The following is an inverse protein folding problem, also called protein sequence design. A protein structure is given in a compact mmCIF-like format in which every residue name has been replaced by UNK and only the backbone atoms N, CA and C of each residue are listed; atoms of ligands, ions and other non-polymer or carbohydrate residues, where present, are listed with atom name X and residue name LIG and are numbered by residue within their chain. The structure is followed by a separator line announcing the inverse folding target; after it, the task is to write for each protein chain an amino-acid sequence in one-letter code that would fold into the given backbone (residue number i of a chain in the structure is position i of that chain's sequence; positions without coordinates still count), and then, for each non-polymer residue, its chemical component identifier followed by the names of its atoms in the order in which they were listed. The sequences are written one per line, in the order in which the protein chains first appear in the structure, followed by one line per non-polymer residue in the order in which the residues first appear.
data_IF_948490006433
#
_entry.id   IF_948490006433
#
_cell.length_a   1.000
_cell.length_b   1.000
_cell.length_c   1.000
_cell.angle_alpha   90.00
_cell.angle_beta   90.00
_cell.angle_gamma   90.00
#
_symmetry.space_group_name_H-M   'P 1'
#
loop_
_entity.id
_entity.type
_entity.pdbx_description
1 polymer ?
#
# COMPACT_ATOMS: atom_id res chain seq x y z
N UNK A 1 20.96 1.13 1.44
CA UNK A 1 19.54 1.99 1.72
C UNK A 1 19.46 3.36 1.26
N UNK A 2 18.65 3.28 0.38
CA UNK A 2 18.24 5.21 0.44
C UNK A 2 18.11 6.11 1.77
N UNK A 3 18.24 6.60 1.80
CA UNK A 3 17.74 8.17 2.81
C UNK A 3 15.92 7.69 2.65
N UNK A 4 15.12 7.93 1.91
CA UNK A 4 13.84 7.59 1.78
C UNK A 4 13.33 6.27 2.30
N UNK A 5 14.08 4.89 2.14
CA UNK A 5 14.14 3.67 2.52
C UNK A 5 14.17 3.55 3.65
N UNK A 6 15.21 4.27 4.43
CA UNK A 6 15.30 4.90 6.04
C UNK A 6 14.18 5.04 6.93
N UNK A 7 13.78 5.99 6.00
CA UNK A 7 12.46 6.99 6.65
C UNK A 7 11.28 5.91 6.41
N UNK A 8 10.86 5.13 5.63
CA UNK A 8 9.78 4.06 5.19
C UNK A 8 9.93 3.23 6.22
N UNK A 9 10.84 2.75 6.76
CA UNK A 9 11.36 1.59 7.32
C UNK A 9 11.28 1.94 9.14
N UNK A 10 11.39 3.14 9.35
CA UNK A 10 11.14 3.83 10.74
C UNK A 10 9.61 4.39 10.62
N UNK A 11 8.61 4.34 10.02
CA UNK A 11 7.38 5.10 9.82
C UNK A 11 6.96 3.79 10.00
N UNK A 12 7.34 2.35 9.39
CA UNK A 12 6.53 1.15 10.15
C UNK A 12 6.09 1.23 11.49
N UNK A 13 7.12 1.01 12.63
CA UNK A 13 6.90 1.19 13.77
C UNK A 13 6.35 2.39 14.20
N UNK A 14 6.65 3.23 13.71
CA UNK A 14 5.77 4.78 13.89
C UNK A 14 4.26 4.54 13.73
N UNK A 15 3.64 3.72 12.77
CA UNK A 15 2.28 3.44 12.84
C UNK A 15 1.76 2.91 13.37
N UNK A 16 2.91 1.44 13.53
CA UNK A 16 2.30 0.54 14.41
C UNK A 16 1.72 0.56 16.14
N UNK A 17 3.10 2.15 16.72
CA UNK A 17 2.57 2.42 17.94
C UNK A 17 1.26 4.13 17.96
N UNK A 18 1.37 4.94 16.91
CA UNK A 18 0.18 5.48 16.87
C UNK A 18 -0.92 4.26 16.86
N UNK A 19 -1.01 3.46 16.12
CA UNK A 19 -2.13 2.73 16.23
C UNK A 19 -2.55 1.74 17.67
N UNK A 20 -1.58 1.17 17.77
CA UNK A 20 -1.59 1.11 19.54
C UNK A 20 -2.46 2.11 20.54
N UNK A 21 -1.65 3.58 20.46
CA UNK A 21 -2.09 4.42 21.31
C UNK A 21 -3.60 4.68 20.75
N UNK A 22 -4.33 4.78 19.66
CA UNK A 22 -5.74 4.79 19.05
C UNK A 22 -6.84 3.35 19.56
N UNK A 23 -6.04 2.51 20.82
CA UNK A 23 -6.60 1.12 20.56
C UNK A 23 -7.97 1.69 21.41
N UNK A 24 -8.35 2.54 22.24
CA UNK A 24 -9.34 2.70 22.66
C UNK A 24 -10.39 3.42 21.65
N UNK A 25 -9.92 3.66 20.57
CA UNK A 25 -11.17 3.87 19.88
C UNK A 25 -11.41 2.94 18.66
N UNK A 26 -10.74 1.36 18.99
CA UNK A 26 -10.83 0.30 17.75
C UNK A 26 -11.50 -0.12 18.30
N UNK A 27 -12.30 -1.20 17.43
CA UNK A 27 -13.39 -2.21 17.74
C UNK A 27 -12.68 -3.28 18.14
N UNK A 28 -13.35 -4.18 19.53
CA UNK A 28 -12.89 -5.69 19.64
C UNK A 28 -13.11 -6.59 19.35
N UNK A 29 -14.28 -6.36 18.79
CA UNK A 29 -15.16 -7.01 17.99
C UNK A 29 -15.09 -6.27 15.87
N UNK A 30 -14.48 -7.23 15.50
CA UNK A 30 -14.42 -6.97 13.48
C UNK A 30 -14.74 -7.57 12.51
N UNK A 31 -15.64 -7.64 11.63
CA UNK A 31 -15.87 -8.83 10.60
C UNK A 31 -14.64 -8.63 9.48
N UNK A 32 -14.01 -9.98 9.34
CA UNK A 32 -13.16 -10.33 8.28
C UNK A 32 -13.19 -9.34 7.67
N UNK A 33 -14.16 -9.05 6.68
CA UNK A 33 -14.27 -8.40 5.75
C UNK A 33 -14.05 -6.88 5.80
N UNK A 34 -14.52 -6.38 6.72
CA UNK A 34 -13.89 -5.18 7.41
C UNK A 34 -12.24 -4.72 7.67
N UNK A 35 -11.51 -5.75 8.40
CA UNK A 35 -10.49 -6.20 8.85
C UNK A 35 -9.72 -7.00 6.84
N UNK A 36 -10.04 -7.29 6.11
CA UNK A 36 -9.30 -7.05 5.25
C UNK A 36 -9.48 -5.99 4.59
N UNK A 37 -10.86 -5.00 4.00
CA UNK A 37 -10.73 -4.07 3.72
C UNK A 37 -9.68 -2.53 4.09
N UNK A 38 -9.74 -2.61 5.67
CA UNK A 38 -9.14 -1.86 6.40
C UNK A 38 -7.67 -1.93 6.00
N UNK A 39 -7.06 -3.28 5.70
CA UNK A 39 -5.86 -3.87 5.44
C UNK A 39 -5.43 -3.63 3.88
N UNK A 40 -6.02 -3.46 3.09
CA UNK A 40 -5.98 -3.07 1.78
C UNK A 40 -5.98 -1.71 1.53
N UNK A 41 -6.82 -0.90 2.49
CA UNK A 41 -7.20 0.60 2.54
C UNK A 41 -5.43 1.44 2.96
N UNK A 42 -5.26 0.70 4.00
CA UNK A 42 -4.04 0.88 4.86
C UNK A 42 -2.61 0.81 3.70
N UNK A 43 -2.56 -0.51 3.10
CA UNK A 43 -1.65 -0.93 1.60
C UNK A 43 -1.66 0.58 0.38
N UNK A 44 -2.81 0.22 -0.07
CA UNK A 44 -3.16 1.66 -0.88
C UNK A 44 -2.58 2.97 -0.60
N UNK A 45 -2.84 3.13 0.93
CA UNK A 45 -2.66 4.35 1.22
C UNK A 45 -0.97 4.53 1.52
N UNK A 46 -0.60 3.87 2.21
CA UNK A 46 1.39 3.71 1.65
C UNK A 46 1.68 4.00 0.63
N UNK A 47 0.98 3.25 -0.70
CA UNK A 47 1.71 3.55 -2.03
C UNK A 47 1.45 5.14 -2.26
N UNK A 48 0.10 5.24 -2.12
CA UNK A 48 -0.62 6.57 -2.38
C UNK A 48 0.77 7.93 -1.72
N UNK A 49 1.27 7.46 -0.35
CA UNK A 49 1.58 8.69 0.04
C UNK A 49 3.03 8.47 -0.38
N UNK A 50 3.90 7.53 -1.09
CA UNK A 50 5.06 7.03 -1.55
C UNK A 50 5.02 7.92 -2.89
N UNK A 51 3.96 7.74 -3.69
CA UNK A 51 4.04 8.26 -4.85
C UNK A 51 3.47 9.44 -5.11
N UNK A 52 2.97 10.22 -4.42
CA UNK A 52 3.22 11.70 -3.99
C UNK A 52 4.12 12.33 -3.49
N UNK A 53 4.94 11.66 -2.63
CA UNK A 53 6.37 11.97 -1.94
C UNK A 53 6.98 12.05 -3.30
N UNK A 54 7.52 11.09 -4.53
CA UNK A 54 8.00 11.11 -5.62
C UNK A 54 7.52 12.16 -6.68
N UNK A 55 6.45 12.14 -6.83
CA UNK A 55 5.93 13.47 -7.35
C UNK A 55 6.32 14.63 -6.94
N UNK A 56 6.62 15.32 -5.72
CA UNK A 56 6.62 16.10 -5.10
C UNK A 56 8.08 16.38 -5.06
N UNK A 57 8.94 15.41 -4.76
CA UNK A 57 10.55 14.87 -5.31
C UNK A 57 11.07 15.61 -6.50
N UNK A 58 10.56 14.64 -7.76
CA UNK A 58 10.68 15.33 -9.21
C UNK A 58 9.87 16.30 -9.72
N UNK A 59 8.98 17.25 -8.81
CA UNK A 59 8.29 18.31 -9.28
C UNK A 59 9.75 19.38 -8.94
N UNK A 60 10.48 19.20 -7.64
CA UNK A 60 11.97 19.90 -7.28
C UNK A 60 13.00 19.41 -8.67
N UNK A 61 13.07 18.50 -9.13
CA UNK A 61 14.15 18.33 -9.83
C UNK A 61 13.26 18.43 -11.29
N UNK A 62 13.32 19.40 -11.89
CA UNK A 62 13.00 19.47 -13.04
C UNK A 62 14.75 20.01 -13.86
N UNK A 63 14.46 18.45 -14.99
CA UNK A 63 14.97 18.15 -16.01
C UNK A 63 15.18 16.60 -16.23
N UNK A 64 15.16 16.50 -17.45
CA UNK A 64 15.83 15.25 -18.54
C UNK A 64 15.58 14.15 -18.11
N UNK A 65 14.70 13.42 -19.02
CA UNK A 65 14.28 11.88 -19.20
C UNK A 65 13.17 11.71 -20.38
N UNK A 66 13.67 10.86 -21.42
CA UNK A 66 12.53 10.27 -22.34
C UNK A 66 11.81 9.28 -21.38
N UNK A 67 10.54 9.28 -21.32
CA UNK A 67 9.32 8.75 -20.35
C UNK A 67 9.32 7.01 -21.20
N UNK A 68 9.90 6.31 -21.05
CA UNK A 68 9.82 4.91 -21.53
C UNK A 68 8.40 4.55 -21.00
N UNK A 69 7.26 4.65 -21.74
CA UNK A 69 5.79 4.78 -21.47
C UNK A 69 5.12 2.97 -21.77
N UNK A 70 6.13 2.00 -20.61
CA UNK A 70 5.91 0.82 -20.71
C UNK A 70 4.44 0.97 -19.97
N UNK A 71 3.53 -0.42 -20.51
CA UNK A 71 2.47 -0.48 -19.52
C UNK A 71 2.24 -1.38 -18.34
N UNK A 72 3.20 -0.91 -17.36
CA UNK A 72 3.32 -1.48 -16.17
C UNK A 72 2.24 -1.29 -14.94
N UNK A 73 1.60 -2.66 -14.71
CA UNK A 73 1.15 -2.35 -13.24
C UNK A 73 1.87 -2.69 -11.93
N UNK A 74 1.80 -1.56 -11.00
CA UNK A 74 2.41 -1.88 -9.87
C UNK A 74 1.79 -3.18 -9.11
N UNK A 75 2.60 -3.76 -8.92
CA UNK A 75 1.85 -5.20 -7.94
C UNK A 75 1.37 -4.83 -6.77
N UNK A 76 1.97 -3.90 -5.47
CA UNK A 76 1.03 -3.21 -4.52
C UNK A 76 -0.05 -2.57 -4.92
N UNK A 77 -0.43 -1.60 -6.01
CA UNK A 77 -2.20 -1.48 -6.47
C UNK A 77 -2.96 -2.40 -6.68
N UNK A 78 -2.13 -3.61 -7.13
CA UNK A 78 -3.12 -4.66 -7.86
C UNK A 78 -3.03 -5.80 -6.62
N UNK A 79 -2.83 -5.83 -5.73
CA UNK A 79 -2.72 -6.55 -4.76
C UNK A 79 -4.02 -6.15 -3.51
N UNK A 80 -3.63 -4.56 -3.36
CA UNK A 80 -4.65 -3.39 -2.73
C UNK A 80 -6.27 -3.58 -3.54
N UNK A 81 -6.28 -3.23 -4.87
CA UNK A 81 -7.29 -3.35 -5.33
C UNK A 81 -8.00 -5.04 -4.92
N UNK A 82 -7.32 -6.17 -5.56
CA UNK A 82 -7.92 -7.36 -4.97
C UNK A 82 -8.11 -7.75 -3.74
N UNK A 83 -7.77 -7.06 -2.66
CA UNK A 83 -7.72 -6.80 -1.35
C UNK A 83 -9.24 -6.08 -0.69
N UNK A 84 -9.18 -5.20 -1.65
CA UNK A 84 -10.75 -3.78 -1.65
C UNK A 84 -11.67 -5.50 -2.21
N UNK A 85 -11.59 -5.35 -3.54
CA UNK A 85 -12.35 -6.45 -4.34
C UNK A 85 -13.33 -7.42 -3.30
N UNK A 86 -12.19 -8.41 -3.18
CA UNK A 86 -12.34 -9.61 -1.89
C UNK A 86 -13.05 -8.95 -0.63
N UNK A 87 -12.49 -7.53 -0.07
CA UNK A 87 -13.22 -7.69 0.91
C UNK A 87 -14.51 -7.08 1.38
N UNK A 88 -15.05 -6.26 -0.11
CA UNK A 88 -16.59 -5.91 -0.32
C UNK A 88 -16.94 -7.12 -0.57
N UNK A 89 -16.13 -8.01 -1.58
CA UNK A 89 -17.29 -8.99 -1.63
C UNK A 89 -17.86 -10.48 -0.34
N UNK A 90 -16.89 -9.76 0.43
CA UNK A 90 -16.69 -10.80 2.13
C UNK A 90 -17.99 -9.81 2.70
N UNK A 91 -17.31 -8.68 3.07
CA UNK A 91 -18.82 -7.91 3.72
C UNK A 91 -19.66 -7.60 3.37
N UNK A 92 -20.26 -7.70 2.16
CA UNK A 92 -21.54 -8.34 1.61
C UNK A 92 -22.36 -9.73 1.39
N UNK A 93 -21.18 -10.36 2.15
CA UNK A 93 -21.79 -12.09 2.49
C UNK A 93 -22.06 -12.59 3.46
N UNK A 94 -22.97 -14.04 3.79
CA UNK A 94 -22.90 -14.27 4.99
C UNK A 94 -21.77 -14.68 5.68
N UNK A 95 -20.56 -14.74 4.91
CA UNK A 95 -19.22 -15.10 5.60
C UNK A 95 -18.53 -14.37 6.47
N UNK A 96 -19.03 -13.17 6.87
CA UNK A 96 -18.49 -12.26 7.35
C UNK A 96 -18.53 -12.46 8.80
N UNK A 97 -17.44 -13.27 9.29
CA UNK A 97 -17.94 -13.44 11.06
C UNK A 97 -16.93 -12.87 11.59
N UNK A 98 -17.57 -12.71 13.17
CA UNK A 98 -16.77 -11.60 13.62
C UNK A 98 -15.63 -12.29 14.21
N UNK A 99 -13.99 -11.72 14.38
CA UNK A 99 -12.87 -11.78 14.97
C UNK A 99 -12.50 -11.06 16.11
N UNK A 100 -12.51 -11.28 16.86
CA UNK A 100 -11.93 -10.91 18.32
C UNK A 100 -10.73 -10.32 17.90
N UNK A 101 -10.31 -8.72 17.94
CA UNK A 101 -9.37 -7.94 18.10
C UNK A 101 -8.57 -7.18 19.43
N UNK A 102 -7.73 -8.39 19.53
CA UNK A 102 -6.82 -7.90 21.14
C UNK A 102 -5.93 -6.14 20.65
N UNK A 103 -6.23 -5.50 21.34
CA UNK A 103 -5.20 -3.98 21.35
C UNK A 103 -3.71 -4.50 20.68
N UNK A 104 -3.17 -5.54 20.64
CA UNK A 104 -1.88 -5.59 20.57
C UNK A 104 -2.02 -6.18 19.08
N UNK A 105 -3.00 -7.05 18.74
CA UNK A 105 -3.40 -7.46 16.66
C UNK A 105 -3.83 -6.28 16.30
N UNK A 106 -4.20 -5.34 16.48
CA UNK A 106 -4.44 -3.97 15.67
C UNK A 106 -3.03 -3.30 15.61
N UNK A 107 -2.27 -2.94 16.28
CA UNK A 107 -0.83 -3.02 16.17
C UNK A 107 0.13 -3.73 15.39
N UNK A 108 0.18 -5.08 15.18
CA UNK A 108 0.66 -6.21 14.69
C UNK A 108 0.20 -6.28 13.30
N UNK A 109 -1.15 -6.29 13.25
CA UNK A 109 -1.80 -6.35 12.00
C UNK A 109 -0.82 -5.07 10.85
N UNK A 110 -1.12 -3.77 11.18
CA UNK A 110 -0.52 -2.40 10.49
C UNK A 110 0.86 -2.41 10.59
N UNK A 111 1.62 -2.89 11.23
CA UNK A 111 2.92 -3.28 10.94
C UNK A 111 3.06 -4.43 9.98
N UNK A 112 2.76 -5.67 9.77
CA UNK A 112 2.67 -6.41 8.77
C UNK A 112 2.33 -6.51 7.71
N UNK A 113 0.97 -5.57 7.51
CA UNK A 113 0.41 -4.92 6.50
C UNK A 113 1.56 -3.82 5.69
N UNK A 114 2.09 -2.94 6.53
CA UNK A 114 3.01 -1.70 5.97
C UNK A 114 4.20 -2.98 6.07
N UNK A 115 4.41 -3.85 6.42
CA UNK A 115 5.64 -4.47 6.47
C UNK A 115 6.02 -5.43 4.61
N UNK A 116 4.76 -5.82 4.83
CA UNK A 116 4.96 -6.29 3.38
C UNK A 116 4.62 -5.54 2.20
N UNK A 117 3.51 -4.33 2.58
CA UNK A 117 3.32 -3.52 1.30
C UNK A 117 4.53 -2.73 0.80
N UNK A 118 5.78 -2.44 2.47
CA UNK A 118 7.32 -2.15 2.02
C UNK A 118 7.83 -3.26 1.23
N UNK A 119 7.79 -4.43 1.33
CA UNK A 119 8.53 -5.41 0.46
C UNK A 119 7.98 -5.86 -0.66
N UNK A 120 6.57 -5.70 -1.03
CA UNK A 120 6.55 -5.70 -2.38
C UNK A 120 6.04 -4.18 -3.33
N UNK A 121 6.64 -3.37 -2.79
CA UNK A 121 6.50 -1.83 -3.45
C UNK A 121 7.74 -1.87 -4.37
N UNK A 122 8.88 -2.40 -4.53
CA UNK A 122 9.55 -2.24 -6.12
C UNK A 122 9.36 -3.14 -7.04
N UNK A 123 7.98 -4.24 -6.82
CA UNK A 123 7.86 -5.25 -8.05
C UNK A 123 6.70 -4.59 -8.74
N UNK A 124 6.92 -4.15 -10.07
CA UNK A 124 5.98 -4.30 -11.09
C UNK A 124 5.76 -5.39 -11.92
N UNK A 125 4.90 -6.08 -12.52
CA UNK A 125 4.20 -6.72 -13.68
C UNK A 125 3.98 -6.29 -14.84
N UNK A 126 5.20 -6.62 -15.64
CA UNK A 126 5.31 -6.37 -17.13
C UNK A 126 4.50 -6.81 -17.70
N UNK A 127 2.98 -6.08 -18.77
CA UNK A 127 2.43 -7.22 -19.35
C UNK A 127 2.96 -7.49 -20.89
N UNK A 128 3.96 -7.35 -21.36
CA UNK A 128 4.17 -8.01 -22.51
C UNK A 128 5.85 -7.56 -22.89
N UNK A 129 6.38 -8.17 -22.19
CA UNK A 129 6.56 -10.03 -22.11
C UNK A 129 6.28 -10.09 -20.50
N UNK A 130 5.36 -11.09 -20.38
CA UNK A 130 5.20 -11.12 -19.02
C UNK A 130 5.79 -11.53 -18.01
N UNK A 131 6.15 -10.47 -17.07
CA UNK A 131 7.62 -10.54 -16.49
C UNK A 131 7.23 -9.47 -15.38
N UNK A 132 7.67 -10.28 -14.09
CA UNK A 132 7.75 -9.52 -12.73
C UNK A 132 9.31 -9.34 -12.89
N UNK A 133 9.08 -7.27 -12.59
CA UNK A 133 10.59 -7.43 -12.47
C UNK A 133 10.15 -6.41 -11.08
N UNK A 134 11.73 -5.74 -10.49
CA UNK A 134 12.11 -5.13 -9.33
C UNK A 134 12.74 -3.79 -10.59
N UNK A 135 11.71 -2.48 -10.18
CA UNK A 135 12.21 -1.38 -10.41
C UNK A 135 11.88 -0.45 -9.32
N UNK A 136 13.30 0.55 -8.75
CA UNK A 136 13.31 1.20 -7.01
C UNK A 136 12.92 2.23 -7.52
N UNK A 137 12.16 3.16 -8.88
CA UNK A 137 11.86 3.89 -9.53
C UNK A 137 10.57 4.12 -10.07
N UNK A 138 9.85 3.69 -10.21
CA UNK A 138 8.63 3.59 -10.92
C UNK A 138 7.87 4.06 -10.36
N UNK A 139 6.65 4.87 -11.17
CA UNK A 139 5.85 6.10 -10.64
C UNK A 139 3.92 4.68 -10.98
N UNK A 140 3.37 4.61 -10.39
CA UNK A 140 2.16 4.48 -10.79
C UNK A 140 1.41 5.30 -10.80
N UNK A 141 1.47 6.63 -11.05
CA UNK A 141 0.79 7.50 -11.92
C UNK A 141 1.79 8.42 -12.97
N UNK A 142 0.73 8.04 -13.84
CA UNK A 142 1.20 8.57 -15.34
C UNK A 142 0.60 9.28 -15.69
N UNK A 143 0.01 10.71 -15.12
CA UNK A 143 -0.78 11.82 -16.38
C UNK A 143 0.32 11.78 -17.05
N UNK A 144 0.21 11.65 -19.09
CA UNK A 144 0.81 12.90 -20.06
C UNK A 144 -0.83 13.51 -20.49
N UNK A 145 -0.74 14.77 -19.85
CA UNK A 145 -1.27 15.59 -20.74
C UNK A 145 -0.64 16.09 -22.32
N UNK A 146 -1.46 15.14 -22.77
CA UNK A 146 -1.63 15.31 -24.81
C UNK A 146 -1.81 16.72 -24.91
N UNK A 147 -0.67 18.04 -24.93
CA UNK A 147 -0.78 19.73 -25.37
C UNK A 147 -1.09 19.28 -27.20
#
# INVERSE_FOLDING_TARGET
MTTAEKIEVILIPLAGAAIWLMREWLPADIGIGSLLLASSVLLLLQGLFRDLWLLFKRKQDTQSGTRQEVLCMCVESTVGVMGVTAGIIIFGSAINRPVQMNPWIWSLLAIAVLTVGFAIKDFIFEWRPFRIRRDKNHLNIVFSWRN
#
